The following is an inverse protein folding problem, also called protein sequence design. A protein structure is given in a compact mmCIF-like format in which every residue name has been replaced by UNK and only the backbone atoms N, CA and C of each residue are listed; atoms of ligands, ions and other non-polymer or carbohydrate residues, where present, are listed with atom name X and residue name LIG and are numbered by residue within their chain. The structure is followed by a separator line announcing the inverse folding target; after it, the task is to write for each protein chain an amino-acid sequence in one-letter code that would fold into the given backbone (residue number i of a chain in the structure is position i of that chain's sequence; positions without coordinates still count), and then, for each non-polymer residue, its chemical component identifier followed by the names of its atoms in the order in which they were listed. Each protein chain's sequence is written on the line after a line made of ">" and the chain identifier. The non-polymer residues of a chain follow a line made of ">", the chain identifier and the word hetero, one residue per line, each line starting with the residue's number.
data_IF_527844348508
#
_entry.id   IF_527844348508
#
_cell.length_a   1.000
_cell.length_b   1.000
_cell.length_c   1.000
_cell.angle_alpha   90.00
_cell.angle_beta   90.00
_cell.angle_gamma   90.00
#
_symmetry.space_group_name_H-M   'P 1'
#
loop_
_entity.id
_entity.type
_entity.pdbx_description
1 polymer ?
#
# COMPACT_ATOMS: atom_id res chain seq x y z
N UNK A 1 1.18 -10.51 7.44
CA UNK A 1 0.44 -9.04 7.95
C UNK A 1 -0.80 -8.81 8.14
N UNK A 2 -1.78 -8.62 9.81
CA UNK A 2 -2.90 -8.70 9.86
C UNK A 2 -3.05 -7.10 10.11
N UNK A 3 -3.57 -6.68 9.34
CA UNK A 3 -4.10 -4.84 9.59
C UNK A 3 -4.95 -4.60 9.01
N UNK A 4 -6.25 -4.41 9.95
CA UNK A 4 -7.78 -4.03 9.77
C UNK A 4 -7.50 -2.37 9.51
N UNK A 5 -7.24 -1.72 8.22
CA UNK A 5 -6.94 -0.81 7.60
C UNK A 5 -8.87 0.02 6.96
N UNK A 6 -8.92 0.52 6.99
CA UNK A 6 -9.93 1.58 6.48
C UNK A 6 -9.78 2.50 5.42
N UNK A 7 -10.17 2.76 4.18
CA UNK A 7 -9.50 3.68 3.23
C UNK A 7 -10.10 4.90 3.18
N UNK A 8 -10.56 5.02 4.73
CA UNK A 8 -11.19 6.33 5.00
C UNK A 8 -9.96 7.85 5.23
N UNK A 9 -8.43 7.63 4.42
CA UNK A 9 -7.54 8.73 4.79
C UNK A 9 -7.15 8.52 5.88
N UNK A 10 -7.27 7.49 7.37
CA UNK A 10 -6.99 7.88 8.53
C UNK A 10 -5.13 7.32 8.69
N UNK A 11 -4.21 7.05 9.38
CA UNK A 11 -3.70 6.23 10.03
C UNK A 11 -3.85 5.00 10.65
N UNK A 12 -3.48 4.02 10.32
CA UNK A 12 -3.66 2.52 11.16
C UNK A 12 -1.72 2.08 11.45
N UNK A 13 -1.84 1.59 12.82
CA UNK A 13 -1.03 0.78 13.31
C UNK A 13 -0.57 -0.35 12.47
N UNK A 14 0.42 -0.53 11.85
CA UNK A 14 0.90 -1.75 11.15
C UNK A 14 1.86 -2.68 12.02
N UNK A 15 1.79 -3.84 12.45
CA UNK A 15 2.23 -4.60 13.60
C UNK A 15 3.23 -5.78 12.42
N UNK A 16 4.32 -5.88 12.62
CA UNK A 16 5.15 -6.79 12.00
C UNK A 16 5.65 -6.60 10.90
N UNK A 17 5.70 -5.65 10.55
CA UNK A 17 6.14 -5.18 9.26
C UNK A 17 7.46 -4.24 10.14
N UNK A 18 8.83 -4.58 9.07
CA UNK A 18 10.30 -3.95 9.74
C UNK A 18 10.04 -2.32 8.98
N UNK A 19 9.37 -2.48 8.05
CA UNK A 19 9.69 -1.43 7.02
C UNK A 19 8.88 -0.37 7.63
N UNK A 20 7.29 -0.31 7.92
CA UNK A 20 6.84 0.57 8.06
C UNK A 20 5.56 0.20 9.78
N UNK A 21 5.24 1.34 10.89
CA UNK A 21 4.98 1.53 11.43
C UNK A 21 3.61 1.69 11.46
N UNK A 22 2.67 2.18 10.51
CA UNK A 22 1.86 2.98 9.94
C UNK A 22 1.52 2.61 8.50
N UNK A 23 -0.22 2.52 8.07
CA UNK A 23 -0.76 2.64 7.20
C UNK A 23 -1.04 3.26 6.93
N UNK A 24 -1.75 4.21 6.10
CA UNK A 24 -2.54 5.05 5.74
C UNK A 24 -3.39 4.90 4.25
N UNK A 25 -4.48 4.30 4.67
CA UNK A 25 -4.96 4.29 3.27
C UNK A 25 -6.21 5.11 2.55
N UNK A 26 -6.06 5.62 1.37
CA UNK A 26 -7.33 6.67 0.98
C UNK A 26 -7.74 5.81 -0.54
N UNK A 27 -9.04 5.69 -0.17
CA UNK A 27 -10.05 6.04 -1.97
C UNK A 27 -9.72 6.61 -2.81
N UNK A 28 -9.31 6.73 -3.82
CA UNK A 28 -9.14 7.40 -4.97
C UNK A 28 -10.76 7.56 -5.76
N UNK A 29 -11.24 6.30 -5.80
CA UNK A 29 -12.39 6.30 -6.75
C UNK A 29 -12.49 4.47 -6.40
N UNK A 30 -13.79 3.95 -7.21
CA UNK A 30 -14.57 2.73 -7.11
C UNK A 30 -13.69 1.70 -6.71
N UNK A 31 -12.37 1.89 -7.99
CA UNK A 31 -11.56 0.80 -8.31
C UNK A 31 -10.14 1.22 -7.66
N UNK A 32 -9.78 2.02 -7.40
CA UNK A 32 -8.65 2.80 -7.07
C UNK A 32 -8.10 2.86 -5.84
N UNK A 33 -7.05 2.75 -5.11
CA UNK A 33 -6.69 3.08 -3.54
C UNK A 33 -5.51 3.42 -3.85
N UNK A 34 -4.77 4.20 -2.87
CA UNK A 34 -3.34 4.98 -2.44
C UNK A 34 -3.42 4.27 -0.77
N UNK A 35 -1.95 3.97 -0.76
CA UNK A 35 -1.52 4.10 0.51
C UNK A 35 -0.08 4.66 0.81
N UNK A 36 -0.11 5.02 2.24
CA UNK A 36 1.17 5.43 2.59
C UNK A 36 1.46 4.60 3.89
N UNK A 37 2.75 4.48 3.70
CA UNK A 37 3.57 3.74 4.87
C UNK A 37 3.82 4.64 5.25
N UNK A 38 4.15 4.67 6.80
CA UNK A 38 5.25 6.03 7.79
C UNK A 38 6.22 4.89 8.51
N UNK A 39 7.20 5.42 9.09
CA UNK A 39 7.78 4.73 9.90
C UNK A 39 8.49 6.22 10.39
N UNK A 40 8.29 6.23 11.99
CA UNK A 40 8.78 7.08 12.92
C UNK A 40 8.27 8.52 12.54
N UNK A 41 7.19 8.98 12.08
CA UNK A 41 6.86 9.90 11.50
C UNK A 41 7.25 10.54 9.94
N UNK A 42 8.10 9.50 9.28
CA UNK A 42 8.32 9.68 8.21
C UNK A 42 7.58 8.92 7.08
N UNK A 43 7.36 9.24 5.74
CA UNK A 43 7.22 8.39 4.46
C UNK A 43 7.77 7.51 4.02
N UNK A 44 7.76 6.44 4.56
CA UNK A 44 8.81 5.43 3.54
C UNK A 44 8.60 4.80 2.56
N UNK A 45 7.47 4.33 1.99
CA UNK A 45 7.18 4.40 1.08
C UNK A 45 5.45 4.48 0.53
N UNK A 46 5.00 4.13 -0.37
CA UNK A 46 3.85 4.21 -1.06
C UNK A 46 3.01 3.21 -2.01
N UNK A 47 2.03 2.67 -2.15
CA UNK A 47 1.33 1.65 -2.84
C UNK A 47 0.36 2.38 -3.34
N UNK A 48 0.33 2.03 -5.13
CA UNK A 48 -0.99 2.31 -5.53
C UNK A 48 -2.20 0.96 -5.74
N UNK A 49 -3.14 1.04 -6.12
CA UNK A 49 -3.52 -0.12 -6.76
C UNK A 49 -4.57 0.18 -7.04
N UNK A 50 -5.00 -0.52 -8.21
CA UNK A 50 -5.82 -0.35 -9.34
C UNK A 50 -6.34 -1.62 -9.81
N UNK A 51 -7.72 -1.57 -9.80
CA UNK A 51 -8.69 -2.73 -10.24
C UNK A 51 -9.06 -2.89 -11.71
N UNK A 52 -9.02 -3.41 -12.76
CA UNK A 52 -9.20 -3.07 -13.72
C UNK A 52 -10.78 -3.20 -14.28
N UNK A 53 -11.60 -2.34 -15.06
CA UNK A 53 -13.13 -1.74 -15.35
C UNK A 53 -13.71 -3.05 -15.10
N UNK A 54 -13.28 -4.30 -15.40
CA UNK A 54 -13.56 -5.63 -15.54
C UNK A 54 -13.68 -6.43 -14.39
N UNK A 55 -13.08 -5.75 -13.59
CA UNK A 55 -12.89 -6.28 -11.78
C UNK A 55 -12.23 -7.91 -12.07
N UNK A 56 -11.34 -8.00 -13.18
CA UNK A 56 -10.39 -9.55 -13.36
C UNK A 56 -9.32 -9.26 -12.41
N UNK A 57 -8.49 -8.00 -12.71
CA UNK A 57 -7.38 -7.80 -12.93
C UNK A 57 -6.92 -6.55 -11.70
N UNK A 58 -6.24 -7.37 -10.78
CA UNK A 58 -5.68 -6.19 -9.72
C UNK A 58 -3.84 -5.72 -9.84
N UNK A 59 -3.86 -4.79 -10.40
CA UNK A 59 -2.63 -4.05 -10.26
C UNK A 59 -2.28 -3.07 -8.72
N UNK A 60 -0.89 -3.51 -8.74
CA UNK A 60 -0.33 -2.98 -7.33
C UNK A 60 1.00 -2.69 -7.79
N UNK A 61 0.75 -0.98 -7.32
CA UNK A 61 2.51 -0.86 -7.57
C UNK A 61 2.92 -0.29 -6.28
N UNK A 62 4.63 -1.14 -5.14
CA UNK A 62 4.59 -0.37 -4.67
C UNK A 62 6.36 0.11 -4.96
N UNK A 63 6.38 1.34 -3.91
CA UNK A 63 7.29 2.32 -4.28
C UNK A 63 7.33 2.33 -2.83
N UNK A 64 9.23 2.36 -2.83
CA UNK A 64 9.59 2.87 -1.18
C UNK A 64 11.37 2.30 -1.01
N UNK A 65 11.52 2.78 0.38
CA UNK A 65 12.58 2.60 0.63
C UNK A 65 12.74 1.41 2.00
N UNK A 66 13.00 0.39 1.73
CA UNK A 66 13.06 -0.85 2.99
C UNK A 66 13.99 0.20 4.00
N UNK A 67 14.17 -0.52 5.25
CA UNK A 67 14.80 -0.18 6.53
C UNK A 67 16.77 -0.30 6.22
N UNK A 68 16.80 -0.84 5.04
CA UNK A 68 18.25 -0.92 5.00
C UNK A 68 18.75 -0.20 4.04
N UNK A 69 17.39 0.99 3.84
CA UNK A 69 18.24 1.71 2.85
C UNK A 69 18.14 1.58 1.24
N UNK A 70 17.32 0.43 1.01
CA UNK A 70 17.62 -0.11 -0.37
C UNK A 70 16.41 0.43 -0.93
N UNK A 71 16.30 0.86 -2.03
CA UNK A 71 15.24 1.43 -2.74
C UNK A 71 14.66 0.38 -3.40
N UNK A 72 13.11 0.04 -3.33
CA UNK A 72 11.97 -0.57 -4.18
C UNK A 72 11.29 -0.02 -5.26
N UNK A 73 10.68 -0.43 -6.36
CA UNK A 73 9.96 -0.26 -7.39
C UNK A 73 9.33 -1.78 -7.65
N UNK A 74 8.20 -1.86 -7.34
CA UNK A 74 7.93 -3.11 -7.63
C UNK A 74 6.21 -3.20 -7.97
N UNK A 75 5.97 -3.92 -9.28
CA UNK A 75 4.45 -3.79 -10.20
C UNK A 75 4.27 -5.15 -10.19
N UNK A 76 3.27 -5.55 -8.97
CA UNK A 76 2.58 -7.12 -9.06
C UNK A 76 1.15 -6.50 -9.84
N UNK A 77 0.76 -7.80 -10.56
CA UNK A 77 -0.58 -8.04 -11.07
C UNK A 77 -0.70 -9.58 -10.91
N UNK A 78 -2.28 -9.43 -10.27
CA UNK A 78 -2.99 -10.42 -9.74
C UNK A 78 -4.06 -10.91 -10.54
N UNK A 79 -4.40 -11.86 -11.41
CA UNK A 79 -5.88 -11.99 -12.10
C UNK A 79 -6.76 -13.12 -11.25
N UNK A 80 -7.78 -12.17 -11.11
CA UNK A 80 -8.64 -13.31 -10.37
C UNK A 80 -9.36 -14.84 -11.62
N UNK A 81 -8.81 -16.01 -10.97
CA UNK A 81 -8.80 -17.36 -11.44
C UNK A 81 -10.46 -17.55 -11.34
#
# INVERSE_FOLDING_TARGET
>A
MHTAYKADGKSYPVTGNSDADSVTAKSVNARTWDFTLTKAGKVVGTVHRVVSADGKTLTVKNKGTHNDGVAYDDSLVFTRQ
#
